data_IF_293861687860
#
_entry.id   IF_293861687860
#
_cell.length_a   1.000
_cell.length_b   1.000
_cell.length_c   1.000
_cell.angle_alpha   90.00
_cell.angle_beta   90.00
_cell.angle_gamma   90.00
#
_symmetry.space_group_name_H-M   'P 1'
#
loop_
_entity.id
_entity.type
_entity.pdbx_description
1 polymer ?
#
# COMPACT_ATOMS: atom_id res chain seq x y z
N UNK A 1 -17.69 5.77 23.28
CA UNK A 1 -16.67 5.17 22.05
C UNK A 1 -17.34 3.83 22.18
N UNK A 2 -17.95 3.76 20.54
CA UNK A 2 -18.35 2.49 20.49
C UNK A 2 -17.34 1.64 20.03
N UNK A 3 -16.98 0.41 20.75
CA UNK A 3 -15.71 -0.62 20.43
C UNK A 3 -15.92 -1.20 18.88
N UNK A 4 -14.97 -0.44 18.66
CA UNK A 4 -14.13 -0.58 16.53
C UNK A 4 -13.97 -2.17 16.64
N UNK A 5 -13.28 -2.84 17.93
CA UNK A 5 -13.27 -4.09 17.64
C UNK A 5 -13.85 -4.88 18.28
N UNK A 6 -14.50 -5.94 17.19
CA UNK A 6 -15.42 -7.36 17.72
C UNK A 6 -15.23 -8.38 17.92
N UNK A 7 -15.98 -9.61 17.64
CA UNK A 7 -15.74 -10.76 17.65
C UNK A 7 -14.91 -11.30 16.47
N UNK A 8 -15.18 -10.36 15.23
CA UNK A 8 -14.08 -10.65 14.32
C UNK A 8 -12.16 -10.64 14.24
N UNK A 9 -12.25 -10.00 15.39
CA UNK A 9 -10.83 -10.01 15.91
C UNK A 9 -10.49 -10.58 17.06
N UNK A 10 -11.41 -11.81 17.24
CA UNK A 10 -10.98 -12.48 18.50
C UNK A 10 -9.93 -13.62 17.88
N UNK A 11 -8.60 -13.59 18.56
CA UNK A 11 -7.55 -14.04 17.97
C UNK A 11 -7.76 -15.97 18.47
N UNK A 12 -8.31 -16.05 19.13
CA UNK A 12 -8.98 -17.53 19.41
C UNK A 12 -10.03 -17.83 17.76
N UNK A 13 -10.50 -17.27 16.93
CA UNK A 13 -11.47 -17.72 16.46
C UNK A 13 -10.80 -18.55 14.73
N UNK A 14 -10.75 -19.43 14.78
CA UNK A 14 -10.40 -20.08 13.88
C UNK A 14 -11.19 -21.01 12.49
N UNK A 15 -10.66 -21.12 11.27
CA UNK A 15 -11.51 -21.45 9.98
C UNK A 15 -11.71 -22.75 9.65
N UNK A 16 -12.43 -23.19 9.49
CA UNK A 16 -12.33 -24.31 8.86
C UNK A 16 -11.86 -24.63 7.34
N UNK A 17 -10.70 -23.57 6.72
CA UNK A 17 -9.64 -23.26 5.86
C UNK A 17 -8.51 -23.13 6.36
N UNK A 18 -8.09 -24.69 6.49
CA UNK A 18 -6.99 -25.12 7.23
C UNK A 18 -5.62 -24.21 7.25
N UNK A 19 -5.36 -23.77 6.07
CA UNK A 19 -4.16 -23.20 6.09
C UNK A 19 -4.48 -21.42 6.28
N UNK A 20 -5.45 -21.40 7.07
CA UNK A 20 -5.87 -19.73 7.41
C UNK A 20 -5.75 -20.07 9.19
N UNK A 21 -5.17 -21.08 9.15
CA UNK A 21 -5.14 -21.32 11.21
C UNK A 21 -3.45 -21.38 11.34
N UNK A 22 -2.69 -21.29 10.00
CA UNK A 22 -1.26 -21.07 10.58
C UNK A 22 -0.35 -20.24 10.86
N UNK A 23 0.79 -20.18 12.23
CA UNK A 23 0.89 -19.24 12.82
C UNK A 23 1.82 -17.90 11.78
N UNK A 24 1.49 -17.91 10.94
CA UNK A 24 2.60 -16.51 10.09
C UNK A 24 2.08 -16.31 8.91
N UNK A 25 0.55 -17.53 8.67
CA UNK A 25 -0.35 -16.65 7.25
C UNK A 25 -0.80 -14.99 7.28
N UNK A 26 -0.53 -14.66 6.13
CA UNK A 26 -0.75 -13.52 5.74
C UNK A 26 -2.80 -13.23 6.15
N UNK A 27 -3.06 -14.42 5.52
CA UNK A 27 -4.53 -14.25 5.55
C UNK A 27 -5.63 -14.96 6.27
N UNK A 28 -5.18 -15.35 8.26
CA UNK A 28 -6.36 -15.70 9.06
C UNK A 28 -7.91 -14.74 8.57
N UNK A 29 -8.90 -15.60 9.36
CA UNK A 29 -10.06 -15.45 8.96
C UNK A 29 -10.29 -13.64 9.89
N UNK A 30 -9.26 -13.48 10.60
CA UNK A 30 -9.33 -11.85 11.19
C UNK A 30 -8.87 -10.96 10.59
N UNK A 31 -8.28 -11.55 9.06
CA UNK A 31 -7.87 -10.09 8.08
C UNK A 31 -9.04 -10.06 7.01
N UNK A 32 -9.09 -11.32 6.08
CA UNK A 32 -10.82 -11.16 4.75
C UNK A 32 -9.85 -9.81 3.94
N UNK A 33 -9.21 -9.18 3.62
CA UNK A 33 -8.53 -8.81 2.58
C UNK A 33 -9.12 -8.81 1.06
N UNK A 34 -9.63 -7.54 0.47
CA UNK A 34 -10.35 -7.69 -0.63
C UNK A 34 -9.58 -7.76 -2.17
N UNK A 35 -10.30 -8.48 -2.73
CA UNK A 35 -9.45 -7.82 -4.18
C UNK A 35 -10.34 -8.28 -5.58
N UNK A 36 -9.55 -7.78 -6.53
CA UNK A 36 -10.22 -8.57 -7.85
C UNK A 36 -9.11 -9.70 -8.50
N UNK A 37 -10.06 -10.42 -8.88
CA UNK A 37 -9.13 -11.73 -9.01
C UNK A 37 -9.93 -12.66 -9.93
N UNK A 38 -9.30 -13.47 -10.96
CA UNK A 38 -10.11 -14.34 -11.88
C UNK A 38 -9.21 -15.75 -12.11
N UNK A 39 -9.21 -17.06 -12.31
CA UNK A 39 -8.72 -17.91 -12.27
C UNK A 39 -7.81 -17.51 -13.61
N UNK A 40 -6.33 -18.21 -13.20
CA UNK A 40 -5.44 -18.07 -14.48
C UNK A 40 -5.30 -18.30 -15.41
N UNK A 41 -5.12 -17.79 -16.92
CA UNK A 41 -5.05 -18.64 -18.00
C UNK A 41 -7.00 -18.68 -18.23
N UNK A 42 -7.82 -18.08 -17.62
CA UNK A 42 -8.76 -18.21 -18.01
C UNK A 42 -9.83 -16.59 -18.59
N UNK A 43 -10.79 -17.10 -19.56
CA UNK A 43 -11.66 -15.91 -19.60
C UNK A 43 -12.76 -15.62 -18.91
N UNK A 44 -12.70 -15.77 -17.97
CA UNK A 44 -13.43 -15.69 -16.92
C UNK A 44 -13.29 -13.99 -16.62
N UNK A 45 -14.84 -13.29 -15.75
CA UNK A 45 -14.61 -12.10 -15.92
C UNK A 45 -14.17 -11.95 -14.19
N UNK A 46 -14.05 -10.74 -14.65
CA UNK A 46 -12.88 -10.35 -13.12
C UNK A 46 -13.58 -9.95 -12.09
N UNK A 47 -14.17 -10.39 -10.64
CA UNK A 47 -14.47 -11.08 -9.58
C UNK A 47 -13.99 -10.01 -8.15
N UNK A 48 -14.96 -9.53 -7.54
CA UNK A 48 -14.25 -9.54 -6.11
C UNK A 48 -14.43 -11.04 -5.31
N UNK A 49 -12.97 -10.87 -4.81
CA UNK A 49 -12.68 -12.18 -4.16
C UNK A 49 -12.00 -11.55 -2.45
N UNK A 50 -12.26 -12.66 -1.89
CA UNK A 50 -11.55 -11.90 -0.33
C UNK A 50 -10.71 -13.11 0.13
N UNK A 51 -9.05 -12.91 0.23
CA UNK A 51 -8.32 -14.52 1.12
C UNK A 51 -8.44 -14.52 1.86
N UNK A 52 -8.35 -16.31 2.50
CA UNK A 52 -8.22 -17.15 3.33
C UNK A 52 -7.46 -18.19 3.67
N UNK A 53 -6.65 -18.09 3.98
CA UNK A 53 -5.34 -18.84 4.17
C UNK A 53 -4.62 -18.74 2.84
N UNK A 54 -4.27 -20.42 1.52
CA UNK A 54 -3.97 -20.03 0.67
C UNK A 54 -5.39 -20.24 -0.62
N UNK A 55 -6.56 -19.64 -0.17
CA UNK A 55 -7.63 -19.99 -0.77
C UNK A 55 -7.87 -17.88 -1.15
N UNK A 56 -8.70 -18.37 -2.22
CA UNK A 56 -9.75 -17.03 -2.65
C UNK A 56 -11.23 -17.59 -2.28
N UNK A 57 -11.81 -16.82 -1.69
CA UNK A 57 -13.44 -16.91 -2.05
C UNK A 57 -14.25 -15.68 -3.07
N UNK A 58 -14.43 -16.45 -3.66
CA UNK A 58 -15.48 -15.69 -4.77
C UNK A 58 -16.92 -14.92 -4.31
N UNK A 59 -16.81 -13.67 -3.99
CA UNK A 59 -17.57 -13.10 -3.23
C UNK A 59 -19.03 -13.37 -4.12
N UNK A 60 -19.19 -13.26 -5.51
CA UNK A 60 -20.19 -12.92 -5.95
C UNK A 60 -20.60 -14.36 -6.31
N UNK A 61 -19.90 -15.82 -6.39
CA UNK A 61 -20.49 -16.99 -6.00
C UNK A 61 -21.06 -17.22 -5.13
N UNK A 62 -20.63 -16.52 -3.85
CA UNK A 62 -21.27 -16.70 -2.37
C UNK A 62 -22.67 -16.04 -2.31
N UNK A 63 -22.69 -15.08 -2.95
CA UNK A 63 -23.70 -13.87 -3.11
C UNK A 63 -25.17 -14.43 -4.07
N UNK A 64 -24.58 -15.31 -5.35
CA UNK A 64 -25.45 -15.86 -5.75
C UNK A 64 -26.09 -16.74 -5.62
N UNK A 65 -25.80 -17.69 -4.76
CA UNK A 65 -25.68 -18.78 -3.97
C UNK A 65 -26.65 -18.66 -2.87
N UNK A 66 -27.06 -17.11 -2.48
CA UNK A 66 -27.87 -17.00 -0.86
C UNK A 66 -27.57 -17.28 -0.11
N UNK A 67 -26.02 -17.30 0.14
CA UNK A 67 -25.37 -17.56 1.31
C UNK A 67 -25.18 -16.54 2.21
N UNK A 68 -24.99 -15.23 1.55
CA UNK A 68 -24.82 -14.05 2.20
C UNK A 68 -26.21 -13.53 2.90
N UNK A 69 -26.11 -12.87 4.24
CA UNK A 69 -27.36 -11.86 4.75
C UNK A 69 -27.68 -10.98 3.64
N UNK A 70 -28.62 -10.16 3.83
CA UNK A 70 -29.15 -9.31 2.41
C UNK A 70 -27.81 -8.11 2.45
N UNK A 71 -27.79 -7.65 3.50
CA UNK A 71 -26.89 -6.43 3.61
C UNK A 71 -25.58 -6.65 4.02
N UNK A 72 -25.01 -7.76 3.27
CA UNK A 72 -23.36 -8.11 2.97
C UNK A 72 -23.62 -8.40 1.23
N UNK A 73 -24.88 -9.11 1.51
CA UNK A 73 -25.39 -9.48 -0.26
C UNK A 73 -25.28 -7.78 -0.98
N UNK A 74 -26.37 -6.66 -0.88
CA UNK A 74 -26.14 -5.40 -1.09
C UNK A 74 -25.48 -4.61 -1.05
N UNK A 75 -24.08 -4.86 -0.74
CA UNK A 75 -22.70 -4.66 -0.39
C UNK A 75 -21.87 -4.43 -1.54
N UNK A 76 -22.06 -6.15 -2.05
CA UNK A 76 -21.32 -6.46 -3.59
C UNK A 76 -22.32 -5.57 -4.72
N UNK A 77 -23.27 -5.35 -4.58
CA UNK A 77 -23.91 -4.69 -5.92
C UNK A 77 -23.26 -4.01 -6.61
N UNK A 78 -23.08 -3.89 -7.83
CA UNK A 78 -21.85 -3.16 -8.17
C UNK A 78 -21.02 -3.14 -8.76
N UNK A 79 -20.17 -4.22 -8.22
CA UNK A 79 -18.64 -4.98 -8.60
C UNK A 79 -18.73 -5.89 -9.44
N UNK A 80 -19.71 -6.54 -10.12
CA UNK A 80 -19.75 -6.97 -11.45
C UNK A 80 -18.98 -6.82 -12.33
N UNK A 81 -18.94 -5.49 -12.44
CA UNK A 81 -17.93 -4.93 -13.32
C UNK A 81 -16.26 -4.88 -13.50
N UNK A 82 -16.37 -5.42 -12.07
CA UNK A 82 -14.75 -6.20 -11.92
C UNK A 82 -13.71 -5.14 -11.27
N UNK A 83 -15.00 -4.35 -10.25
CA UNK A 83 -13.56 -3.55 -9.57
C UNK A 83 -14.36 -2.98 -8.05
N UNK A 84 -13.69 -2.69 -7.28
CA UNK A 84 -14.16 -2.47 -5.69
C UNK A 84 -15.37 -1.24 -5.85
N UNK A 85 -14.85 -0.37 -6.57
CA UNK A 85 -14.89 1.22 -6.40
C UNK A 85 -16.35 0.95 -6.02
N UNK A 86 -17.45 0.77 -6.45
CA UNK A 86 -18.79 0.52 -6.29
C UNK A 86 -19.18 0.53 -4.26
N UNK A 87 -18.50 -1.02 -4.17
CA UNK A 87 -18.17 -1.31 -2.23
C UNK A 87 -17.92 -0.61 -1.44
N UNK A 88 -16.66 0.46 -2.33
CA UNK A 88 -16.03 1.27 -1.99
C UNK A 88 -16.75 2.71 -1.21
N UNK A 89 -17.37 3.00 -2.27
CA UNK A 89 -18.88 3.56 -1.97
C UNK A 89 -20.18 4.13 -0.98
N UNK A 90 -19.68 2.21 -1.04
CA UNK A 90 -20.88 2.60 0.35
C UNK A 90 -20.44 2.75 2.06
N UNK A 91 -19.15 2.35 2.08
CA UNK A 91 -18.87 3.16 3.39
C UNK A 91 -18.98 2.07 4.42
N UNK A 92 -18.41 2.33 5.38
CA UNK A 92 -18.21 1.58 6.44
C UNK A 92 -19.51 0.51 6.99
N UNK A 93 -20.32 1.16 6.72
CA UNK A 93 -21.34 -0.24 7.59
C UNK A 93 -21.46 -1.38 6.49
N UNK A 94 -21.43 -1.26 5.14
CA UNK A 94 -21.65 -2.27 4.00
C UNK A 94 -20.17 -3.36 4.35
N UNK A 95 -18.87 -2.40 4.37
CA UNK A 95 -17.81 -3.20 4.59
C UNK A 95 -17.81 -4.21 5.90
N UNK A 96 -18.41 -3.50 7.16
CA UNK A 96 -18.64 -4.25 8.55
C UNK A 96 -19.05 -5.53 7.69
N UNK A 97 -20.84 -5.37 7.40
CA UNK A 97 -21.56 -6.13 7.12
C UNK A 97 -20.99 -7.56 6.26
N UNK A 98 -20.29 -6.95 5.37
CA UNK A 98 -19.62 -7.99 4.56
C UNK A 98 -18.51 -8.74 5.23
N UNK A 99 -17.14 -7.98 6.12
CA UNK A 99 -16.88 -8.71 7.11
C UNK A 99 -17.12 -9.75 7.86
N UNK A 100 -18.37 -9.71 8.84
CA UNK A 100 -19.34 -10.22 9.48
C UNK A 100 -19.58 -11.28 8.98
N UNK A 101 -20.11 -11.09 7.62
CA UNK A 101 -20.69 -12.47 7.15
C UNK A 101 -19.48 -13.21 6.99
N UNK A 102 -18.36 -12.87 5.87
CA UNK A 102 -17.11 -13.74 5.95
C UNK A 102 -16.77 -14.28 6.93
N UNK A 103 -16.22 -13.94 8.23
CA UNK A 103 -15.80 -14.34 9.28
C UNK A 103 -16.82 -15.12 10.13
N UNK A 104 -18.20 -15.22 9.56
CA UNK A 104 -19.34 -16.07 10.34
C UNK A 104 -19.58 -17.61 9.26
N UNK A 105 -19.03 -17.06 8.19
CA UNK A 105 -19.38 -18.03 6.70
C UNK A 105 -17.78 -19.17 7.06
N UNK A 106 -17.06 -18.58 7.29
CA UNK A 106 -15.52 -19.33 7.31
C UNK A 106 -14.77 -19.47 8.73
N UNK A 107 -16.17 -19.41 9.64
CA UNK A 107 -15.20 -19.96 11.28
C UNK A 107 -15.37 -21.60 11.22
N UNK A 108 -14.73 -21.80 12.20
CA UNK A 108 -14.92 -23.32 12.19
C UNK A 108 -16.48 -23.59 12.58
N UNK A 109 -16.95 -25.14 12.53
CA UNK A 109 -18.45 -25.75 12.71
C UNK A 109 -19.30 -24.15 12.12
N UNK A 110 -18.93 -23.39 10.86
CA UNK A 110 -20.02 -23.48 9.82
C UNK A 110 -21.44 -24.36 9.19
N UNK A 111 -22.57 -23.93 9.30
CA UNK A 111 -23.19 -24.79 8.71
C UNK A 111 -23.32 -25.36 7.71
N UNK A 112 -23.10 -23.95 6.53
CA UNK A 112 -23.04 -24.19 5.06
C UNK A 112 -21.80 -24.36 4.54
N UNK A 113 -20.78 -25.10 5.37
CA UNK A 113 -19.32 -25.13 4.65
C UNK A 113 -19.10 -25.75 3.14
N UNK A 114 -20.16 -26.42 2.79
CA UNK A 114 -19.56 -27.20 1.61
C UNK A 114 -20.04 -26.72 0.52
N UNK A 115 -20.66 -25.68 0.29
CA UNK A 115 -21.47 -24.36 -0.27
C UNK A 115 -20.61 -23.27 -0.17
N UNK A 116 -19.93 -23.09 0.93
CA UNK A 116 -18.61 -22.12 0.91
C UNK A 116 -17.39 -22.81 0.23
N UNK A 117 -17.37 -23.94 0.61
CA UNK A 117 -16.02 -24.66 -0.18
C UNK A 117 -16.22 -24.32 -1.55
N UNK A 118 -17.30 -24.70 -1.84
CA UNK A 118 -17.54 -24.56 -3.51
C UNK A 118 -17.13 -22.90 -4.11
N UNK A 119 -17.47 -22.39 -3.44
CA UNK A 119 -16.74 -20.68 -4.04
C UNK A 119 -15.12 -20.29 -3.56
N UNK A 120 -14.43 -21.67 -3.48
CA UNK A 120 -12.87 -21.29 -3.52
C UNK A 120 -12.30 -21.51 -4.01
N UNK A 121 -11.20 -20.85 -4.36
CA UNK A 121 -10.48 -20.96 -5.45
C UNK A 121 -8.69 -20.96 -5.19
N UNK A 122 -8.06 -22.06 -5.07
CA UNK A 122 -6.46 -21.63 -4.72
C UNK A 122 -5.97 -20.27 -5.36
N UNK A 123 -5.28 -19.70 -4.65
CA UNK A 123 -4.25 -18.35 -4.70
C UNK A 123 -3.66 -18.59 -5.71
N UNK A 124 -2.99 -20.23 -5.67
CA UNK A 124 -1.93 -20.46 -6.62
C UNK A 124 -2.27 -20.37 -8.09
N UNK A 125 -4.01 -20.57 -8.10
CA UNK A 125 -4.26 -20.82 -9.71
C UNK A 125 -5.46 -19.19 -9.85
N UNK A 126 -5.17 -18.36 -9.21
CA UNK A 126 -5.64 -17.06 -9.44
C UNK A 126 -4.53 -16.11 -10.02
N UNK A 127 -5.24 -15.15 -11.10
CA UNK A 127 -4.60 -14.27 -11.33
C UNK A 127 -5.45 -12.95 -10.46
N UNK A 128 -4.74 -11.97 -10.14
CA UNK A 128 -5.37 -10.55 -10.24
C UNK A 128 -4.73 -8.80 -10.89
N UNK A 129 -6.37 -8.71 -10.72
CA UNK A 129 -5.98 -7.09 -11.05
C UNK A 129 -5.89 -6.24 -10.07
N UNK A 130 -6.33 -4.94 -10.81
CA UNK A 130 -6.47 -3.98 -9.77
C UNK A 130 -7.59 -3.57 -9.53
N UNK A 131 -7.32 -3.54 -8.09
CA UNK A 131 -8.61 -3.64 -6.93
C UNK A 131 -9.31 -2.50 -7.22
N UNK A 132 -9.64 -1.28 -8.11
CA UNK A 132 -9.92 -0.28 -8.40
C UNK A 132 -9.65 -0.02 -9.80
N UNK A 133 -10.51 0.47 -10.32
CA UNK A 133 -10.47 1.86 -11.24
C UNK A 133 -10.38 3.01 -10.38
N UNK A 134 -8.64 3.33 -10.35
CA UNK A 134 -8.18 4.80 -9.56
C UNK A 134 -8.55 5.52 -10.61
N UNK A 135 -9.70 6.85 -10.42
CA UNK A 135 -9.65 7.98 -10.86
C UNK A 135 -8.41 9.00 -10.72
N UNK A 136 -8.16 8.93 -9.25
CA UNK A 136 -6.84 9.86 -9.26
C UNK A 136 -6.15 9.54 -8.29
N UNK A 137 -4.99 9.44 -8.74
CA UNK A 137 -3.65 9.11 -7.32
C UNK A 137 -2.98 10.63 -6.91
N UNK A 138 -2.37 10.48 -5.70
CA UNK A 138 -2.27 11.51 -5.04
C UNK A 138 -0.94 11.01 -3.68
N UNK A 139 0.44 11.06 -4.24
CA UNK A 139 1.03 11.00 -3.77
C UNK A 139 2.28 11.74 -2.55
N UNK A 140 1.80 11.48 -0.84
CA UNK A 140 2.28 12.26 -0.09
C UNK A 140 3.33 12.03 0.21
N UNK A 141 4.20 12.93 1.16
CA UNK A 141 5.50 12.63 1.91
C UNK A 141 5.80 12.38 3.88
N UNK A 142 4.76 11.78 3.67
CA UNK A 142 4.94 11.89 5.25
C UNK A 142 5.44 11.36 6.33
N UNK A 143 7.05 10.63 5.49
CA UNK A 143 8.01 9.92 6.01
C UNK A 143 9.30 10.97 6.67
N UNK A 144 8.96 11.22 7.63
CA UNK A 144 10.08 11.79 8.31
C UNK A 144 11.35 11.99 8.34
N UNK A 145 11.60 10.50 8.47
CA UNK A 145 12.77 10.20 8.62
C UNK A 145 13.40 10.25 6.97
N UNK A 146 12.50 9.59 6.18
CA UNK A 146 12.86 9.96 4.25
C UNK A 146 13.27 10.75 4.53
N UNK A 147 12.58 12.19 4.38
CA UNK A 147 12.49 13.27 3.88
C UNK A 147 13.91 13.97 4.53
N UNK A 148 14.43 13.81 5.80
CA UNK A 148 15.55 13.98 6.31
C UNK A 148 16.54 13.52 5.85
N UNK A 149 16.46 12.34 5.40
CA UNK A 149 17.88 11.58 5.18
C UNK A 149 18.02 12.01 3.95
N UNK A 150 16.36 11.96 2.78
CA UNK A 150 16.98 12.64 1.12
C UNK A 150 17.03 14.25 1.79
N UNK A 151 16.77 15.05 2.17
CA UNK A 151 17.18 16.10 2.15
C UNK A 151 18.61 16.15 3.16
N UNK A 152 19.00 15.61 3.54
CA UNK A 152 20.63 15.63 3.86
C UNK A 152 21.58 15.81 3.04
N UNK A 153 21.05 15.07 1.90
CA UNK A 153 22.03 14.72 0.57
C UNK A 153 21.73 15.95 0.06
N UNK A 154 20.92 16.84 0.28
CA UNK A 154 21.41 18.74 -0.86
C UNK A 154 21.23 19.82 0.00
N UNK A 155 20.86 19.39 1.55
CA UNK A 155 20.69 20.37 2.93
C UNK A 155 21.08 20.21 3.72
N UNK A 156 22.62 19.57 3.71
CA UNK A 156 22.92 18.89 5.52
C UNK A 156 22.47 19.52 6.71
N UNK A 157 22.66 21.07 6.45
CA UNK A 157 22.24 21.86 7.60
C UNK A 157 20.69 21.96 8.00
N UNK A 158 19.72 22.21 7.18
CA UNK A 158 18.65 21.72 7.25
C UNK A 158 17.39 21.17 6.17
N UNK A 159 17.78 19.64 6.71
CA UNK A 159 17.27 18.97 5.77
C UNK A 159 15.54 19.00 5.27
N UNK A 160 14.88 18.98 6.49
CA UNK A 160 13.18 19.26 6.26
C UNK A 160 13.32 20.94 5.70
N UNK A 161 12.17 20.85 4.78
CA UNK A 161 11.79 22.85 4.50
C UNK A 161 10.86 22.59 5.76
N UNK A 162 10.54 24.80 5.84
CA UNK A 162 9.86 24.54 6.75
C UNK A 162 8.55 24.40 7.17
N UNK A 163 8.30 23.81 5.86
CA UNK A 163 6.47 23.51 5.70
C UNK A 163 5.89 22.40 6.41
N UNK A 164 7.20 21.14 6.16
CA UNK A 164 6.88 19.63 6.02
C UNK A 164 6.24 19.37 7.72
N UNK A 165 6.59 20.54 8.51
CA UNK A 165 6.04 20.17 9.86
C UNK A 165 4.57 20.64 10.31
N UNK A 166 4.29 21.08 9.14
CA UNK A 166 2.72 22.38 9.42
C UNK A 166 2.00 21.60 7.97
N UNK A 167 2.32 20.85 7.35
CA UNK A 167 1.34 20.58 5.98
C UNK A 167 1.60 18.88 5.98
N UNK A 168 1.06 17.68 5.82
CA UNK A 168 1.09 16.89 4.56
C UNK A 168 1.47 17.29 3.40
N UNK A 169 2.75 17.05 2.65
CA UNK A 169 2.94 17.71 1.77
C UNK A 169 2.06 16.31 0.47
N UNK A 170 2.09 16.86 -0.48
CA UNK A 170 1.91 15.83 -1.38
C UNK A 170 1.91 16.02 -3.15
N UNK A 171 1.58 15.62 -3.84
CA UNK A 171 1.78 15.86 -5.23
C UNK A 171 0.67 14.58 -6.33
N UNK A 172 0.08 15.56 -7.26
CA UNK A 172 -0.75 14.58 -8.02
C UNK A 172 -0.10 13.57 -8.87
N UNK A 173 -0.28 12.16 -8.46
CA UNK A 173 0.99 11.38 -9.07
C UNK A 173 0.00 10.58 -10.65
N UNK A 174 0.49 9.75 -11.39
CA UNK A 174 -0.10 9.21 -12.73
C UNK A 174 -0.75 7.99 -12.25
N UNK A 175 -2.18 7.86 -12.53
CA UNK A 175 -3.42 6.91 -12.26
C UNK A 175 -2.96 5.65 -13.12
N UNK A 176 -2.89 6.24 -14.40
CA UNK A 176 -2.49 4.99 -15.67
C UNK A 176 -1.51 4.15 -15.86
N UNK A 177 -0.54 4.69 -14.81
CA UNK A 177 1.01 4.14 -14.71
C UNK A 177 0.76 3.02 -13.60
N UNK A 178 -0.48 3.30 -12.56
CA UNK A 178 -0.15 1.98 -11.66
C UNK A 178 -1.09 0.69 -12.51
N UNK A 179 -0.10 -0.11 -12.00
CA UNK A 179 -0.27 -2.03 -12.24
C UNK A 179 -0.09 -2.58 -11.19
N UNK A 180 -0.56 -4.04 -11.57
CA UNK A 180 -0.85 -5.10 -10.30
C UNK A 180 0.64 -5.30 -9.90
N UNK A 181 0.61 -5.80 -8.95
CA UNK A 181 1.86 -6.36 -8.34
C UNK A 181 2.31 -7.68 -9.42
N UNK A 182 3.38 -8.02 -9.76
CA UNK A 182 3.74 -8.95 -10.55
C UNK A 182 4.61 -8.27 -12.18
N UNK A 183 3.28 -7.06 -12.24
CA UNK A 183 4.23 -7.11 -13.37
C UNK A 183 5.55 -6.22 -13.73
N UNK A 184 6.06 -6.68 -14.74
CA UNK A 184 7.20 -6.14 -15.14
C UNK A 184 7.58 -4.78 -16.18
N UNK A 185 8.27 -4.10 -14.90
CA UNK A 185 8.45 -2.29 -15.52
C UNK A 185 9.44 -2.42 -16.62
N UNK A 186 9.56 -1.29 -17.09
CA UNK A 186 10.96 -1.36 -17.98
C UNK A 186 11.30 -0.28 -17.62
N UNK A 187 13.08 0.39 -17.71
CA UNK A 187 13.72 0.99 -16.96
C UNK A 187 13.65 2.27 -17.93
N UNK A 188 12.87 3.47 -17.45
CA UNK A 188 13.07 4.70 -18.29
C UNK A 188 14.07 5.05 -18.56
N UNK A 189 13.92 5.56 -20.42
CA UNK A 189 14.78 6.52 -20.46
C UNK A 189 14.20 8.00 -19.73
N UNK A 190 15.26 8.57 -19.83
CA UNK A 190 15.03 10.33 -19.58
C UNK A 190 16.10 11.14 -19.72
N UNK A 191 15.91 12.54 -19.33
CA UNK A 191 16.94 13.77 -19.34
C UNK A 191 17.77 13.94 -18.43
N UNK A 192 18.72 13.13 -18.13
CA UNK A 192 20.19 13.10 -17.16
C UNK A 192 20.57 14.56 -17.24
N UNK A 193 21.41 15.64 -16.35
CA UNK A 193 22.03 16.38 -15.85
C UNK A 193 23.12 16.47 -15.55
N UNK A 194 24.32 15.64 -15.74
CA UNK A 194 25.57 15.63 -14.57
C UNK A 194 25.66 17.51 -14.30
N UNK A 195 26.37 17.38 -13.16
CA UNK A 195 27.01 18.81 -12.37
C UNK A 195 27.94 19.43 -13.59
N UNK A 196 29.08 18.51 -14.35
CA UNK A 196 29.98 18.61 -15.40
C UNK A 196 29.41 18.58 -16.94
N UNK A 197 28.12 18.12 -16.94
CA UNK A 197 27.53 17.92 -18.50
C UNK A 197 27.63 19.59 -19.13
N UNK A 198 28.01 19.76 -20.43
CA UNK A 198 27.74 20.79 -21.32
C UNK A 198 25.95 21.16 -21.44
N UNK A 199 25.06 19.86 -21.78
CA UNK A 199 23.98 19.67 -21.94
C UNK A 199 23.22 18.50 -21.66
N UNK A 200 22.02 18.81 -20.88
CA UNK A 200 21.30 16.87 -20.77
C UNK A 200 21.06 16.19 -21.88
N UNK A 201 21.59 15.14 -21.50
CA UNK A 201 21.45 13.92 -22.46
C UNK A 201 20.05 12.54 -22.17
N UNK A 202 19.79 12.44 -23.52
CA UNK A 202 18.30 11.27 -23.27
C UNK A 202 19.59 10.02 -23.10
N UNK A 203 18.93 8.78 -22.18
CA UNK A 203 19.45 7.76 -21.88
C UNK A 203 18.79 7.10 -20.70
N UNK A 204 19.06 5.76 -20.64
CA UNK A 204 18.46 4.87 -19.56
C UNK A 204 18.20 6.08 -18.11
N UNK A 205 17.73 5.43 -17.37
CA UNK A 205 17.35 6.00 -16.16
C UNK A 205 18.92 5.32 -15.18
N UNK A 206 20.56 5.83 -14.80
CA UNK A 206 21.11 5.21 -14.16
C UNK A 206 20.73 5.07 -12.62
N UNK A 207 19.69 5.41 -11.88
CA UNK A 207 19.71 5.93 -10.88
C UNK A 207 18.01 5.25 -10.76
N UNK A 208 17.95 4.21 -10.21
CA UNK A 208 16.39 3.41 -10.72
C UNK A 208 16.29 2.92 -9.28
N UNK A 209 15.23 3.38 -8.67
CA UNK A 209 15.02 2.99 -7.24
C UNK A 209 13.64 2.47 -7.27
N UNK A 210 13.02 2.24 -5.91
CA UNK A 210 11.69 1.30 -5.43
C UNK A 210 11.82 2.52 -4.44
N UNK A 211 10.65 2.54 -4.09
CA UNK A 211 9.87 3.44 -2.82
C UNK A 211 9.02 2.68 -2.09
N UNK A 212 9.36 2.12 -0.68
CA UNK A 212 8.56 1.69 -0.07
C UNK A 212 7.18 2.73 1.04
N UNK A 213 6.13 2.21 0.10
CA UNK A 213 4.63 3.08 0.72
C UNK A 213 3.38 1.96 1.40
N UNK A 214 2.73 2.49 2.02
CA UNK A 214 1.13 2.06 1.57
C UNK A 214 0.54 2.87 0.76
N UNK A 215 -0.16 2.03 -0.09
CA UNK A 215 -1.51 2.77 -1.05
C UNK A 215 -2.64 2.79 -0.19
N UNK A 216 -3.34 3.98 -0.02
CA UNK A 216 -4.39 4.14 1.21
C UNK A 216 -5.44 4.19 -0.24
N UNK A 217 -6.93 3.33 0.18
CA UNK A 217 -8.17 3.26 -0.35
C UNK A 217 -8.92 4.66 -0.23
N UNK A 218 -9.47 5.53 -0.91
CA UNK A 218 -10.60 6.59 -0.66
C UNK A 218 -11.65 5.34 -0.70
N UNK A 219 -12.80 5.50 0.24
CA UNK A 219 -14.30 4.59 0.59
C UNK A 219 -15.22 6.19 -0.07
N UNK A 220 -16.39 6.48 0.64
CA UNK A 220 -16.93 7.32 -0.06
C UNK A 220 -16.19 8.21 -0.14
N UNK A 221 -16.64 9.39 -1.20
CA UNK A 221 -16.16 10.52 -1.82
C UNK A 221 -16.78 11.44 -0.83
N UNK A 222 -15.94 12.89 -1.11
CA UNK A 222 -16.77 14.16 -0.94
C UNK A 222 -17.08 15.31 -1.98
N UNK A 223 -17.97 15.96 -1.44
CA UNK A 223 -18.66 16.63 -2.82
C UNK A 223 -17.44 18.21 -3.07
N UNK A 224 -17.35 18.68 -3.91
CA UNK A 224 -16.67 19.31 -4.54
C UNK A 224 -17.02 20.74 -3.47
N UNK A 225 -16.09 21.35 -3.02
CA UNK A 225 -16.11 22.63 -2.34
C UNK A 225 -17.00 22.30 -0.81
N UNK A 226 -16.36 20.88 -0.57
CA UNK A 226 -17.51 20.30 0.33
C UNK A 226 -16.09 20.10 1.36
N UNK A 227 -15.33 20.04 2.59
CA UNK A 227 -14.28 19.58 2.63
C UNK A 227 -14.58 18.46 3.80
N UNK A 228 -13.95 17.14 3.88
CA UNK A 228 -13.98 16.66 4.95
C UNK A 228 -13.38 17.00 6.51
N UNK A 229 -14.49 17.02 7.37
CA UNK A 229 -13.39 17.37 8.63
C UNK A 229 -12.20 16.16 9.20
N UNK A 230 -11.58 16.30 10.00
CA UNK A 230 -10.68 15.75 10.54
C UNK A 230 -11.13 14.22 11.64
N UNK A 231 -12.67 15.13 11.97
CA UNK A 231 -13.41 13.86 13.27
C UNK A 231 -14.00 12.44 12.13
N UNK A 232 -14.20 13.20 10.72
CA UNK A 232 -15.32 12.34 9.86
C UNK A 232 -13.84 11.60 8.50
N UNK A 233 -12.57 11.70 8.80
CA UNK A 233 -11.83 11.40 7.74
C UNK A 233 -11.95 10.18 7.69
N UNK A 234 -11.33 9.66 8.61
CA UNK A 234 -11.22 7.57 8.40
C UNK A 234 -12.40 7.35 7.72
N UNK A 235 -14.09 8.08 7.95
CA UNK A 235 -15.01 7.05 7.44
C UNK A 235 -15.20 7.40 5.80
N UNK A 236 -13.64 8.08 5.24
CA UNK A 236 -13.86 8.34 4.03
C UNK A 236 -12.71 7.42 3.34
N UNK A 237 -12.01 6.58 4.19
CA UNK A 237 -10.98 5.39 4.21
C UNK A 237 -11.86 4.03 4.11
N UNK A 238 -11.06 3.34 2.80
CA UNK A 238 -11.54 2.14 2.56
C UNK A 238 -10.85 0.95 3.49
N UNK A 239 -9.73 1.04 2.92
CA UNK A 239 -9.10 0.24 2.99
C UNK A 239 -6.88 0.28 2.87
N UNK A 240 -6.18 -0.65 3.50
CA UNK A 240 -4.66 -0.15 2.84
C UNK A 240 -4.33 -0.94 1.87
N UNK A 241 -3.14 -1.09 0.89
CA UNK A 241 -2.49 -1.82 0.07
C UNK A 241 -0.97 -1.54 0.30
N UNK A 242 0.09 -2.84 -0.40
CA UNK A 242 1.23 -2.34 -0.48
C UNK A 242 1.30 -1.69 -1.60
N UNK A 243 2.43 -0.51 -1.63
CA UNK A 243 2.16 0.07 -3.02
C UNK A 243 3.94 0.70 -3.05
N UNK A 244 4.77 0.30 -4.83
CA UNK A 244 5.85 0.75 -4.74
C UNK A 244 5.93 1.70 -6.03
N UNK A 245 6.71 2.81 -5.39
CA UNK A 245 6.18 3.69 -6.33
C UNK A 245 8.05 4.35 -7.16
N UNK A 246 7.94 3.39 -8.37
CA UNK A 246 9.50 3.25 -8.50
C UNK A 246 9.84 4.62 -9.23
N UNK A 247 11.17 4.54 -8.82
CA UNK A 247 11.31 6.48 -9.16
C UNK A 247 13.35 6.32 -9.66
N UNK A 248 13.16 7.05 -10.96
CA UNK A 248 14.12 7.32 -11.78
C UNK A 248 14.67 8.87 -11.31
N UNK A 249 15.68 8.47 -10.05
CA UNK A 249 15.96 9.68 -9.37
C UNK A 249 17.43 10.64 -10.27
N UNK A 250 17.46 9.92 -11.04
CA UNK A 250 18.91 11.13 -11.39
C UNK A 250 17.48 12.04 -12.79
N UNK A 251 16.87 11.45 -13.49
CA UNK A 251 15.72 12.00 -14.04
C UNK A 251 14.94 13.27 -13.26
N UNK A 252 14.45 12.85 -11.98
CA UNK A 252 14.16 13.68 -11.22
C UNK A 252 15.04 14.43 -10.82
N UNK A 253 16.08 14.37 -10.32
CA UNK A 253 16.61 15.76 -9.90
C UNK A 253 16.90 16.64 -11.12
N UNK A 254 16.77 16.32 -12.47
CA UNK A 254 16.55 17.52 -13.21
C UNK A 254 15.43 18.33 -13.54
N UNK A 255 14.45 17.91 -13.25
CA UNK A 255 13.36 18.03 -13.84
C UNK A 255 12.33 18.70 -12.37
N UNK A 256 12.32 17.96 -11.65
CA UNK A 256 11.27 18.81 -10.55
C UNK A 256 11.19 19.67 -10.74
N UNK A 257 12.41 21.12 -10.51
CA UNK A 257 12.18 22.21 -10.09
C UNK A 257 11.71 22.96 -11.75
N UNK A 258 10.48 23.83 -11.40
CA UNK A 258 9.72 24.25 -9.80
C UNK A 258 8.82 23.15 -9.46
N UNK A 259 8.43 22.15 -10.28
CA UNK A 259 6.51 21.98 -11.32
C UNK A 259 6.41 20.36 -9.72
N UNK A 260 7.98 20.08 -9.03
CA UNK A 260 7.48 18.58 -8.45
C UNK A 260 8.08 17.69 -9.60
N UNK A 261 8.15 16.23 -8.97
CA UNK A 261 8.52 14.94 -10.13
C UNK A 261 7.32 15.03 -11.03
N UNK A 262 7.70 14.01 -12.38
CA UNK A 262 6.82 13.89 -13.77
C UNK A 262 7.30 12.81 -14.04
N UNK A 263 8.12 12.41 -15.27
CA UNK A 263 8.61 11.21 -15.65
C UNK A 263 9.36 10.88 -15.37
N UNK A 264 9.95 11.04 -13.72
CA UNK A 264 10.44 10.35 -12.96
C UNK A 264 9.84 9.01 -12.06
N UNK A 265 8.87 9.44 -12.32
CA UNK A 265 7.70 8.78 -11.46
C UNK A 265 6.38 8.28 -12.05
N UNK A 266 5.95 8.81 -13.58
CA UNK A 266 5.05 8.10 -14.14
C UNK A 266 5.04 6.97 -14.83
N UNK A 267 6.28 6.35 -15.23
CA UNK A 267 6.90 5.26 -15.78
C UNK A 267 6.25 3.66 -15.55
N UNK A 268 5.92 3.69 -14.34
CA UNK A 268 5.29 2.85 -13.33
C UNK A 268 5.04 3.26 -12.06
N UNK A 269 3.93 2.78 -11.42
CA UNK A 269 3.80 2.38 -9.81
C UNK A 269 3.28 1.11 -9.81
N UNK A 270 3.39 0.48 -9.26
CA UNK A 270 3.05 -1.04 -8.65
C UNK A 270 2.17 -0.95 -6.96
N UNK A 271 1.05 -1.89 -7.48
CA UNK A 271 0.03 -1.82 -6.24
C UNK A 271 -0.34 -3.78 -5.57
N UNK A 272 0.10 -3.88 -4.50
CA UNK A 272 -0.13 -5.24 -4.39
C UNK A 272 -1.96 -5.34 -4.29
N UNK A 273 -2.56 -6.87 -4.55
CA UNK A 273 -3.84 -6.97 -4.98
C UNK A 273 -4.80 -7.12 -3.86
N UNK A 274 -4.21 -6.90 -2.74
CA UNK A 274 -5.10 -7.02 -1.39
C UNK A 274 -5.27 -6.09 -1.05
N UNK A 275 -6.40 -5.47 -0.32
CA UNK A 275 -6.74 -4.46 0.06
C UNK A 275 -7.31 -4.94 1.30
N UNK A 276 -6.17 -4.39 2.51
CA UNK A 276 -6.40 -5.21 4.09
C UNK A 276 -7.38 -3.59 4.18
N UNK A 277 -9.18 -3.96 5.07
CA UNK A 277 -9.44 -3.52 5.07
C UNK A 277 -9.44 -2.77 6.79
N UNK A 278 -10.03 -1.01 6.85
CA UNK A 278 -9.52 -0.35 8.24
C UNK A 278 -10.06 -1.21 9.28
N UNK A 279 -11.35 -1.37 9.32
CA UNK A 279 -11.86 -2.59 10.34
C UNK A 279 -10.88 -3.53 10.77
N UNK A 280 -10.11 -4.53 9.83
CA UNK A 280 -8.79 -5.51 10.37
C UNK A 280 -7.79 -5.42 10.56
N UNK A 281 -7.63 -3.75 10.84
CA UNK A 281 -6.35 -2.88 11.13
C UNK A 281 -6.89 -2.32 12.27
N UNK A 282 -7.79 -2.40 13.12
CA UNK A 282 -7.79 -1.87 14.46
C UNK A 282 -7.20 -2.19 15.36
N UNK A 283 -7.16 -3.33 15.36
CA UNK A 283 -5.82 -4.08 16.45
C UNK A 283 -4.76 -3.21 16.72
N UNK A 284 -4.00 -2.93 15.54
CA UNK A 284 -2.83 -2.10 15.25
C UNK A 284 -3.02 -0.72 15.48
N UNK A 285 -3.91 -0.07 15.63
CA UNK A 285 -3.87 1.33 15.98
C UNK A 285 -3.00 1.70 17.45
N UNK A 286 -2.35 2.78 17.09
CA UNK A 286 -1.52 3.45 18.49
C UNK A 286 -1.61 5.01 18.44
N UNK A 287 -1.40 5.33 19.59
CA UNK A 287 -1.51 6.67 19.77
C UNK A 287 -0.93 7.40 18.63
N UNK A 288 -1.38 8.69 17.83
CA UNK A 288 -0.33 9.08 17.39
C UNK A 288 -0.01 10.24 18.43
N UNK A 289 1.80 10.80 18.02
CA UNK A 289 2.41 10.99 19.00
C UNK A 289 3.73 12.08 18.10
N UNK A 290 3.80 13.47 18.63
CA UNK A 290 4.97 14.10 17.95
C UNK A 290 6.08 13.89 18.67
N UNK A 291 7.00 13.93 18.29
CA UNK A 291 8.92 14.14 19.00
C UNK A 291 8.33 15.51 19.83
N UNK A 292 9.33 15.48 21.23
CA UNK A 292 9.00 16.49 22.32
C UNK A 292 9.41 17.76 21.40
N UNK A 293 8.97 19.27 21.49
CA UNK A 293 10.02 20.03 20.50
C UNK A 293 9.18 20.81 19.50
N UNK A 294 8.18 19.70 18.61
CA UNK A 294 7.78 20.06 17.37
C UNK A 294 6.51 20.61 17.75
N UNK A 295 6.08 21.44 16.39
CA UNK A 295 4.87 21.87 16.21
C UNK A 295 3.48 21.40 16.93
N UNK A 296 2.44 21.79 17.15
CA UNK A 296 1.58 20.79 17.16
C UNK A 296 0.30 21.16 15.92
N UNK A 297 0.05 20.63 14.72
CA UNK A 297 -0.78 20.63 14.11
C UNK A 297 -1.25 21.95 14.27
N UNK A 298 -2.55 22.54 13.27
CA UNK A 298 -3.26 23.25 12.79
C UNK A 298 -4.67 22.45 13.62
N UNK A 299 -5.63 22.92 13.77
CA UNK A 299 -6.86 22.87 14.14
C UNK A 299 -7.56 21.14 13.48
N UNK A 300 -7.55 22.16 11.90
CA UNK A 300 -8.09 21.15 10.86
C UNK A 300 -7.41 19.82 10.75
N UNK A 301 -6.27 19.45 11.26
CA UNK A 301 -5.43 18.32 11.26
C UNK A 301 -4.92 18.04 12.87
N UNK A 302 -6.34 18.20 13.34
CA UNK A 302 -6.11 17.34 14.82
C UNK A 302 -7.38 17.20 15.44
N UNK A 303 -7.50 16.37 16.42
CA UNK A 303 -8.47 15.36 17.12
C UNK A 303 -8.42 14.97 18.14
N UNK A 304 -9.49 14.89 19.06
CA UNK A 304 -9.26 13.81 20.19
C UNK A 304 -9.11 12.56 19.85
N UNK A 305 -9.67 12.14 18.44
CA UNK A 305 -10.07 10.64 18.38
C UNK A 305 -8.23 10.55 17.19
N UNK A 306 -7.85 11.63 16.51
CA UNK A 306 -7.07 11.61 16.21
C UNK A 306 -5.39 11.35 16.98
N UNK A 307 -5.39 12.10 18.08
CA UNK A 307 -4.23 11.71 19.10
C UNK A 307 -4.39 9.97 19.92
N UNK A 308 -5.75 10.07 20.20
CA UNK A 308 -5.83 8.58 20.72
C UNK A 308 -5.47 7.71 19.56
N UNK A 309 -5.42 7.12 18.62
CA UNK A 309 -5.67 6.14 17.45
C UNK A 309 -5.17 6.67 16.07
N UNK A 310 -4.72 7.70 15.83
CA UNK A 310 -4.64 7.99 14.64
C UNK A 310 -3.29 7.35 13.90
N UNK A 311 -2.49 6.59 14.40
CA UNK A 311 -1.19 5.98 14.46
C UNK A 311 -1.40 4.89 14.27
N UNK A 312 -1.05 4.54 13.18
CA UNK A 312 -1.25 2.71 12.60
C UNK A 312 0.55 1.95 12.92
N UNK A 313 0.57 1.15 13.22
CA UNK A 313 1.95 0.40 13.47
C UNK A 313 1.60 -1.01 12.67
N UNK A 314 2.11 -0.87 11.21
CA UNK A 314 2.76 -2.10 10.40
C UNK A 314 4.32 -2.20 10.46
N UNK A 315 4.90 -3.39 10.79
CA UNK A 315 5.94 -3.77 10.36
C UNK A 315 5.82 -3.60 8.79
N UNK A 316 7.08 -3.13 8.20
CA UNK A 316 7.31 -2.98 6.78
C UNK A 316 8.67 -3.79 6.34
N UNK A 317 8.76 -3.93 5.22
CA UNK A 317 9.98 -4.96 4.60
C UNK A 317 10.36 -4.95 3.10
N UNK A 318 11.22 -4.70 2.49
CA UNK A 318 11.93 -4.49 1.24
C UNK A 318 13.17 -5.93 1.17
N UNK A 319 12.60 -6.61 -0.10
CA UNK A 319 13.35 -7.85 -0.17
C UNK A 319 13.32 -7.63 -2.15
N UNK A 320 14.92 -8.40 -2.33
CA UNK A 320 15.52 -7.99 -3.55
C UNK A 320 15.94 -9.97 -4.14
N UNK A 321 15.45 -9.88 -4.92
CA UNK A 321 16.15 -11.07 -6.01
C UNK A 321 16.65 -10.62 -6.94
N UNK A 322 17.98 -10.75 -7.35
CA UNK A 322 18.88 -10.59 -8.45
C UNK A 322 18.33 -11.50 -9.43
N UNK A 323 19.42 -11.24 -10.64
CA UNK A 323 19.31 -12.64 -12.03
C UNK A 323 19.93 -13.60 -11.81
N UNK A 324 21.37 -13.30 -10.64
CA UNK A 324 22.28 -14.04 -10.36
C UNK A 324 21.40 -14.94 -9.54
N UNK A 325 21.27 -14.10 -8.33
CA UNK A 325 20.03 -15.14 -7.04
C UNK A 325 19.14 -16.24 -7.61
N UNK A 326 17.99 -15.88 -8.55
CA UNK A 326 17.35 -16.37 -9.63
C UNK A 326 17.99 -17.58 -10.24
N UNK A 327 18.78 -17.26 -11.05
CA UNK A 327 19.73 -18.73 -11.48
C UNK A 327 20.36 -19.42 -10.45
N UNK A 328 20.46 -19.06 -9.47
CA UNK A 328 21.62 -20.15 -8.29
C UNK A 328 19.85 -20.99 -7.08
N UNK A 329 18.66 -20.08 -7.85
CA UNK A 329 17.44 -20.92 -7.13
C UNK A 329 17.59 -20.11 -5.52
N UNK A 330 18.10 -19.05 -5.52
CA UNK A 330 18.15 -18.22 -3.95
C UNK A 330 16.64 -17.29 -3.84
N UNK A 331 16.25 -17.49 -3.18
CA UNK A 331 14.93 -16.68 -2.87
C UNK A 331 15.13 -14.86 -2.90
N UNK A 332 14.30 -13.71 -2.72
CA UNK A 332 14.70 -12.68 -2.04
C UNK A 332 15.67 -12.67 -0.84
N UNK A 333 16.02 -11.90 -0.35
CA UNK A 333 17.00 -11.46 0.37
C UNK A 333 15.83 -10.00 0.65
N UNK A 334 16.15 -9.88 2.12
CA UNK A 334 16.06 -8.86 2.57
C UNK A 334 16.25 -7.30 2.68
N UNK A 335 16.33 -6.37 2.51
CA UNK A 335 17.41 -5.32 1.98
C UNK A 335 17.07 -4.63 3.52
N UNK A 336 15.91 -4.26 3.58
CA UNK A 336 15.02 -2.97 4.60
C UNK A 336 14.47 -3.62 5.22
N UNK A 337 13.97 -3.27 6.79
CA UNK A 337 12.89 -3.37 7.70
C UNK A 337 12.76 -2.00 8.31
N UNK A 338 11.29 -1.15 8.73
CA UNK A 338 11.27 -0.04 8.85
C UNK A 338 9.78 -0.69 9.57
N UNK A 339 8.89 0.49 9.82
CA UNK A 339 7.69 0.69 10.13
C UNK A 339 6.60 1.94 9.62
N UNK A 340 5.28 1.84 9.48
CA UNK A 340 4.26 2.94 9.83
C UNK A 340 4.20 3.89 10.83
N UNK A 341 4.31 3.36 12.02
CA UNK A 341 4.68 4.17 13.31
C UNK A 341 4.95 5.00 13.03
N UNK A 342 6.26 5.36 12.36
CA UNK A 342 7.28 6.48 12.10
C UNK A 342 6.38 7.63 11.27
N UNK A 343 5.55 7.40 10.41
CA UNK A 343 5.08 8.40 10.11
C UNK A 343 4.51 9.42 10.40
N UNK A 344 4.70 10.91 9.66
CA UNK A 344 4.52 12.11 10.50
C UNK A 344 3.51 12.80 10.58
N UNK A 345 2.09 11.82 9.29
CA UNK A 345 1.37 12.38 9.35
C UNK A 345 0.26 11.34 9.38
N UNK A 346 -1.06 11.52 9.63
CA UNK A 346 -2.35 10.13 9.97
C UNK A 346 -2.76 9.93 8.41
N UNK A 347 -3.40 9.14 7.95
CA UNK A 347 -4.20 8.37 6.92
C UNK A 347 -5.31 9.10 6.56
N UNK A 348 -6.18 9.65 8.25
CA UNK A 348 -6.69 10.96 8.64
C UNK A 348 -6.28 12.24 8.06
N UNK A 349 -5.29 12.75 8.26
CA UNK A 349 -4.54 13.91 8.24
C UNK A 349 -4.11 14.42 6.85
N UNK A 350 -4.02 13.11 6.01
CA UNK A 350 -4.31 13.47 4.76
C UNK A 350 -5.65 13.58 4.07
N UNK A 351 -7.05 12.91 4.61
CA UNK A 351 -8.09 13.19 3.62
C UNK A 351 -8.62 14.39 4.38
N UNK A 352 -8.36 15.14 5.38
CA UNK A 352 -8.44 16.43 5.72
C UNK A 352 -7.93 17.18 4.78
N UNK A 353 -6.32 17.66 4.58
CA UNK A 353 -5.99 18.00 4.22
C UNK A 353 -5.84 18.30 3.06
N UNK A 354 -6.25 17.39 2.31
CA UNK A 354 -6.55 16.98 0.67
C UNK A 354 -7.58 17.84 0.20
N UNK A 355 -8.90 17.36 1.39
CA UNK A 355 -10.10 18.38 0.65
C UNK A 355 -10.59 19.73 1.63
N UNK A 356 -9.41 19.91 2.25
CA UNK A 356 -9.78 21.35 3.11
C UNK A 356 -9.98 22.12 1.60
N UNK A 357 -9.28 22.32 0.77
CA UNK A 357 -9.42 23.49 -0.15
C UNK A 357 -10.39 23.15 -1.41
N UNK A 358 -11.37 22.70 -0.86
CA UNK A 358 -12.25 21.89 -1.55
C UNK A 358 -12.48 20.93 -2.81
N UNK A 359 -11.32 20.02 -2.63
CA UNK A 359 -11.21 19.17 -3.57
C UNK A 359 -12.27 17.72 -3.48
N UNK A 360 -12.67 17.28 -4.51
CA UNK A 360 -13.51 15.69 -4.16
C UNK A 360 -13.04 14.95 -4.44
N UNK A 361 -12.58 14.09 -3.70
CA UNK A 361 -12.38 12.30 -3.78
C UNK A 361 -13.41 11.97 -4.06
N UNK A 362 -13.22 10.81 -4.53
CA UNK A 362 -13.95 9.40 -5.25
C UNK A 362 -13.39 8.47 -5.01
N UNK A 363 -14.59 7.38 -4.77
CA UNK A 363 -14.44 5.79 -4.43
C UNK A 363 -13.27 5.34 -5.32
N UNK A 364 -12.58 4.93 -4.99
CA UNK A 364 -11.58 4.30 -5.49
C UNK A 364 -10.24 5.02 -5.75
N UNK A 365 -10.50 6.41 -5.70
CA UNK A 365 -8.97 7.23 -5.29
C UNK A 365 -8.15 6.65 -4.66
N UNK A 366 -6.83 7.10 -5.12
CA UNK A 366 -5.52 6.27 -4.31
C UNK A 366 -4.94 7.37 -3.53
N UNK A 367 -4.16 7.44 -2.77
CA UNK A 367 -3.14 7.87 -1.65
C UNK A 367 -1.84 7.10 -1.42
N UNK A 368 -0.71 7.73 -2.09
CA UNK A 368 0.64 6.76 -1.60
C UNK A 368 0.94 7.95 -0.16
N UNK A 369 1.37 7.05 0.56
CA UNK A 369 1.74 7.56 1.44
C UNK A 369 2.87 8.25 1.41
N UNK A 370 3.98 8.09 0.39
CA UNK A 370 5.18 8.69 0.54
C UNK A 370 5.88 7.36 1.04
N UNK A 371 7.23 7.51 0.83
CA UNK A 371 8.17 6.94 1.38
C UNK A 371 8.15 6.30 2.59
N UNK A 372 8.25 5.40 3.36
CA UNK A 372 8.11 5.08 4.64
C UNK A 372 9.93 4.52 5.29
N UNK A 373 10.75 5.01 6.05
CA UNK A 373 11.80 4.89 6.71
C UNK A 373 11.54 5.06 8.13
N UNK A 374 12.80 4.19 8.67
CA UNK A 374 12.89 4.51 10.35
C UNK A 374 13.46 5.26 10.74
N UNK A 375 14.37 4.89 12.11
CA UNK A 375 15.34 6.16 12.20
C UNK A 375 17.04 5.58 12.31
N UNK A 376 16.65 4.06 12.08
CA UNK A 376 18.27 3.47 12.06
C UNK A 376 18.63 2.78 11.08
N UNK A 377 20.21 2.09 10.81
CA UNK A 377 20.37 1.77 9.72
C UNK A 377 19.62 0.44 9.12
N UNK A 378 19.42 0.32 7.92
CA UNK A 378 18.69 -0.59 7.21
C UNK A 378 17.62 -0.44 7.37
N UNK A 379 16.85 0.52 7.56
CA UNK A 379 15.43 1.28 7.81
C UNK A 379 15.20 2.11 6.59
N UNK A 380 15.58 2.38 5.44
CA UNK A 380 15.38 3.23 4.35
C UNK A 380 14.68 2.29 3.49
N UNK A 381 13.46 3.79 3.07
CA UNK A 381 12.42 2.78 2.14
C UNK A 381 12.93 2.92 0.67
N UNK A 382 14.52 3.48 0.30
CA UNK A 382 14.47 3.64 -0.77
C UNK A 382 15.83 3.23 -1.19
N UNK A 383 16.86 2.71 -2.01
CA UNK A 383 17.91 2.62 -1.90
C UNK A 383 18.30 4.09 -1.88
N UNK A 384 18.11 4.68 -2.28
CA UNK A 384 18.66 6.23 -2.29
C UNK A 384 18.79 6.57 -0.77
N UNK A 385 18.25 6.23 0.38
CA UNK A 385 18.39 6.18 1.54
C UNK A 385 19.36 5.13 1.64
N UNK A 386 19.28 3.92 1.17
CA UNK A 386 20.03 2.27 2.06
C UNK A 386 21.81 2.47 1.73
N UNK A 387 21.77 3.41 0.22
CA UNK A 387 23.20 3.75 -0.11
C UNK A 387 23.51 4.95 0.02
N UNK A 388 23.10 6.06 0.65
CA UNK A 388 23.66 7.19 0.84
C UNK A 388 23.90 8.28 0.16
N UNK A 389 22.88 7.97 -1.02
CA UNK A 389 23.01 8.85 -2.19
C UNK A 389 23.77 8.13 -2.94
N UNK A 390 23.94 7.09 -2.89
CA UNK A 390 25.11 6.04 -4.12
C UNK A 390 26.46 5.72 -3.84
N UNK A 391 26.36 6.51 -2.29
CA UNK A 391 27.92 6.40 -1.58
C UNK A 391 28.53 5.34 -1.52
N UNK A 392 27.77 4.36 -0.54
CA UNK A 392 27.69 3.37 -0.03
C UNK A 392 26.99 2.26 -0.75
N UNK A 393 27.89 1.16 -1.21
CA UNK A 393 27.06 -0.15 -2.15
C UNK A 393 26.63 -0.84 -0.32
N UNK A 394 25.45 -1.52 -1.23
CA UNK A 394 25.14 -2.55 0.11
C UNK A 394 25.55 -3.53 -0.57
N UNK A 395 25.86 -4.89 -0.08
CA UNK A 395 26.87 -5.74 -0.18
C UNK A 395 25.22 -7.09 0.45
N UNK A 396 25.31 -7.84 -1.00
CA UNK A 396 24.08 -9.20 -0.60
C UNK A 396 24.88 -10.04 -0.19
N UNK A 397 23.96 -11.26 0.29
CA UNK A 397 24.37 -12.43 1.25
C UNK A 397 25.81 -13.20 0.23
N UNK A 398 24.85 -12.97 -1.25
CA UNK A 398 25.87 -13.89 -2.32
C UNK A 398 27.69 -12.44 -2.65
N UNK A 399 27.36 -11.72 -2.51
CA UNK A 399 28.35 -11.33 -2.72
C UNK A 399 28.51 -9.84 -3.92
N UNK A 400 27.31 -9.96 -4.31
CA UNK A 400 26.80 -9.22 -5.15
C UNK A 400 26.40 -7.56 -4.79
N UNK A 401 26.60 -6.32 -5.14
CA UNK A 401 26.79 -5.01 -4.80
C UNK A 401 25.80 -4.31 -5.45
N UNK A 402 24.85 -3.58 -4.72
CA UNK A 402 23.31 -2.66 -5.01
C UNK A 402 23.86 -1.33 -4.45
N UNK A 403 23.41 -0.45 -5.59
CA UNK A 403 23.69 1.54 -4.95
C UNK A 403 22.06 1.60 -6.03
N UNK A 404 21.81 1.18 -6.59
CA UNK A 404 20.44 1.55 -7.61
C UNK A 404 20.31 -0.05 -8.15
N UNK A 405 18.91 0.09 -8.45
CA UNK A 405 18.62 -0.94 -9.30
C UNK A 405 19.25 -1.25 -10.40
N UNK A 406 19.57 -2.62 -10.84
CA UNK A 406 20.32 -3.05 -12.37
C UNK A 406 18.68 -3.75 -12.77
N UNK A 407 19.22 -4.07 -14.30
CA UNK A 407 18.09 -5.11 -14.64
C UNK A 407 17.98 -6.27 -14.85
N UNK A 408 16.41 -6.97 -14.34
CA UNK A 408 16.25 -8.01 -13.82
C UNK A 408 16.23 -8.33 -12.68
N UNK A 409 16.80 -7.04 -11.59
CA UNK A 409 16.45 -7.51 -10.28
C UNK A 409 15.02 -7.20 -10.39
N UNK A 410 14.50 -7.72 -8.87
CA UNK A 410 12.99 -8.03 -8.31
C UNK A 410 13.21 -7.13 -7.21
N UNK A 411 12.07 -6.64 -6.64
CA UNK A 411 11.64 -5.76 -5.46
C UNK A 411 10.12 -6.59 -5.15
N UNK A 412 10.36 -7.28 -3.79
CA UNK A 412 9.21 -7.56 -3.23
C UNK A 412 8.95 -6.29 -1.77
N UNK A 413 8.00 -5.60 -2.07
CA UNK A 413 7.56 -5.24 -0.71
C UNK A 413 6.64 -6.06 -0.13
N UNK A 414 6.71 -5.96 1.60
CA UNK A 414 5.84 -6.87 2.47
C UNK A 414 5.61 -6.31 3.67
N UNK A 415 4.08 -6.52 4.06
CA UNK A 415 3.66 -5.77 5.11
C UNK A 415 3.13 -6.68 5.79
N UNK A 416 2.62 -6.62 7.71
CA UNK A 416 1.87 -7.33 8.25
C UNK A 416 1.89 -6.75 9.80
N UNK A 417 0.73 -6.28 10.86
CA UNK A 417 0.38 -6.11 11.59
C UNK A 417 0.72 -7.04 12.70
N UNK A 418 1.19 -6.79 13.69
CA UNK A 418 1.44 -8.08 14.99
C UNK A 418 1.19 -6.94 16.28
N UNK A 419 0.29 -7.49 17.58
CA UNK A 419 0.05 -7.24 18.70
C UNK A 419 -0.29 -8.47 19.27
N UNK A 420 0.43 -8.26 20.79
CA UNK A 420 -0.41 -9.34 21.70
C UNK A 420 -1.74 -9.44 21.67
N UNK A 421 -2.24 -10.73 22.49
CA UNK A 421 -3.57 -10.94 22.36
C UNK A 421 -4.34 -11.13 20.73
N UNK A 422 -4.04 -10.50 19.31
CA UNK A 422 -4.00 -10.81 18.26
C UNK A 422 -3.24 -11.50 17.25
N UNK A 423 -3.76 -11.98 16.27
CA UNK A 423 -4.05 -12.76 15.18
C UNK A 423 -2.97 -11.73 14.15
N UNK A 424 -1.72 -12.25 13.55
CA UNK A 424 -1.15 -11.06 12.70
C UNK A 424 -1.97 -11.12 11.32
N UNK A 425 -1.56 -10.17 10.84
CA UNK A 425 -2.57 -9.41 9.58
C UNK A 425 -1.33 -9.18 8.67
N UNK A 426 -1.25 -9.73 7.85
CA UNK A 426 -0.95 -9.15 6.65
C UNK A 426 -1.15 -8.72 5.18
N UNK A 427 -0.09 -8.63 4.78
CA UNK A 427 -0.81 -7.73 2.96
C UNK A 427 -0.59 -8.67 2.20
N UNK A 428 0.04 -9.74 1.70
CA UNK A 428 0.34 -10.73 0.68
C UNK A 428 1.77 -9.69 0.34
N UNK A 429 2.33 -9.55 -1.28
CA UNK A 429 3.45 -9.08 -1.80
C UNK A 429 2.85 -8.03 -2.58
N UNK A 430 3.60 -6.98 -2.41
CA UNK A 430 3.79 -6.23 -3.76
C UNK A 430 5.39 -6.27 -4.49
N UNK A 431 4.87 -6.87 -5.49
CA UNK A 431 6.66 -7.59 -6.70
C UNK A 431 6.60 -6.78 -8.06
N UNK A 432 7.75 -6.49 -8.36
CA UNK A 432 8.06 -5.75 -9.79
C UNK A 432 8.87 -6.31 -10.09
N UNK A 433 9.63 -6.74 -11.60
CA UNK A 433 10.70 -6.77 -11.99
C UNK A 433 11.75 -5.89 -12.85
N UNK A 434 12.34 -5.16 -12.58
CA UNK A 434 13.05 -4.12 -13.54
C UNK A 434 13.64 -5.23 -14.59
N UNK A 435 12.60 -4.47 -16.27
CA UNK A 435 13.24 -4.87 -17.85
C UNK A 435 14.81 -3.97 -18.11
N UNK A 436 15.32 -4.49 -18.94
CA UNK A 436 16.47 -3.40 -19.55
C UNK A 436 15.47 -2.15 -20.25
N UNK A 437 15.84 -1.19 -20.45
CA UNK A 437 15.36 0.01 -21.15
C UNK A 437 15.24 -0.21 -22.79
N UNK A 438 14.05 0.37 -23.55
CA UNK A 438 13.87 -0.18 -24.59
C UNK A 438 15.17 0.55 -25.57
N UNK A 439 15.61 -0.44 -26.63
CA UNK A 439 16.50 -0.25 -27.47
C UNK A 439 16.59 1.50 -28.23
N UNK A 440 17.38 2.19 -28.27
CA UNK A 440 17.30 3.69 -28.79
C UNK A 440 16.61 4.08 -30.56
#
# INVERSE_FOLDING_TARGET
>A
MTDRIDATHDASLQSWVASANAAGTDFPVQNLPLAIFRRAGSDEAWRPGAAIGDQVVDLLTLRDAGLLPRDAADALAGTEVGTLNALMGRGRAARVALRQALSQGLREGAADRAQWQAALVPQAGAEHGLPARIGDYTDFYIGIHHATAVGRLFRPDSPLLPNYKWVPIGYHGRASSIVASGTALRRPLGQGKGPDDAAPQLRPSQRLDYELELGIFVGPGNAQGAPVPIAEAEDHLFGIGLFNDWSARDVQAWEYQPLGPFLSKNFASTLAPWVVTLEALEPFRIPFTRPEGDPQPLAYLDSAETRARGGLDLQLEVWIQTAQMRAAGQPHEQLARAGSRHAYWTIGQLVSHHTIGGCNLQPGDLFGSGTLSGPGEGQGGSLLELSHGGRQPLVLANGEKRVFLQDSDSIQLRAYGVREGFRRIGFGVCEGTVLPAPAP
#
